data_IF_651125345281
#
_entry.id   IF_651125345281
#
_cell.length_a   1.000
_cell.length_b   1.000
_cell.length_c   1.000
_cell.angle_alpha   90.00
_cell.angle_beta   90.00
_cell.angle_gamma   90.00
#
_symmetry.space_group_name_H-M   'P 1'
#
loop_
_entity.id
_entity.type
_entity.pdbx_description
1 polymer ?
#
# COMPACT_ATOMS: atom_id res chain seq x y z
N UNK A 1 10.64 -27.08 15.63
CA UNK A 1 9.22 -26.61 15.98
C UNK A 1 9.06 -25.35 15.57
N UNK A 2 8.07 -25.66 14.59
CA UNK A 2 7.69 -24.83 13.48
C UNK A 2 7.29 -23.27 14.78
N UNK A 3 7.82 -21.88 13.81
CA UNK A 3 7.82 -20.86 14.72
C UNK A 3 6.17 -19.48 13.82
N UNK A 4 5.81 -19.12 14.20
CA UNK A 4 4.48 -18.72 13.91
C UNK A 4 4.76 -17.29 13.30
N UNK A 5 4.66 -16.69 12.27
CA UNK A 5 4.96 -15.15 11.65
C UNK A 5 3.86 -14.57 12.22
N UNK A 6 3.49 -13.83 12.62
CA UNK A 6 2.58 -12.47 12.56
C UNK A 6 2.67 -11.12 11.58
N UNK A 7 1.43 -10.89 10.98
CA UNK A 7 1.62 -9.99 9.96
C UNK A 7 2.13 -8.55 9.96
N UNK A 8 3.48 -8.21 9.37
CA UNK A 8 4.10 -6.83 9.69
C UNK A 8 3.98 -6.20 8.42
N UNK A 9 3.05 -5.24 8.31
CA UNK A 9 3.40 -4.05 7.34
C UNK A 9 3.95 -2.88 7.77
N UNK A 10 4.80 -2.55 6.80
CA UNK A 10 5.77 -1.41 7.02
C UNK A 10 5.38 -0.37 5.45
N UNK A 11 5.80 0.97 5.74
CA UNK A 11 5.95 1.68 4.73
C UNK A 11 7.34 2.20 4.68
N UNK A 12 7.31 1.68 3.45
CA UNK A 12 9.09 2.33 3.01
C UNK A 12 9.27 2.95 2.15
N UNK A 13 8.15 3.61 1.30
CA UNK A 13 8.45 5.09 0.47
C UNK A 13 7.03 5.43 0.31
N UNK A 14 7.34 6.64 0.25
CA UNK A 14 6.16 7.22 -0.32
C UNK A 14 6.55 9.21 -1.08
N UNK A 15 5.66 9.52 -2.19
CA UNK A 15 6.02 10.24 -2.80
C UNK A 15 6.50 11.64 -1.81
N UNK A 16 7.71 12.45 -2.27
CA UNK A 16 8.19 13.35 -2.10
C UNK A 16 7.54 14.33 -3.23
N UNK A 17 6.85 15.59 -3.10
CA UNK A 17 6.56 16.61 -4.35
C UNK A 17 6.99 18.13 -3.69
N UNK A 18 7.65 18.80 -5.21
CA UNK A 18 8.47 19.81 -5.02
C UNK A 18 7.61 20.75 -5.82
N UNK A 19 6.78 21.83 -5.90
CA UNK A 19 6.06 22.79 -6.59
C UNK A 19 6.94 23.41 -7.78
N UNK A 20 6.65 23.62 -9.04
CA UNK A 20 7.22 24.46 -9.64
C UNK A 20 7.06 25.65 -9.07
N UNK A 21 8.27 26.46 -9.38
CA UNK A 21 8.22 27.48 -9.17
C UNK A 21 7.44 29.04 -10.22
N UNK A 22 7.73 28.20 -10.82
CA UNK A 22 6.66 29.45 -11.85
C UNK A 22 5.19 29.20 -11.92
N UNK A 23 4.85 28.10 -11.43
CA UNK A 23 3.51 27.88 -11.37
C UNK A 23 2.73 28.93 -9.84
N UNK A 24 1.99 29.57 -10.38
CA UNK A 24 1.57 30.74 -9.24
C UNK A 24 -0.07 30.12 -8.65
N UNK A 25 0.63 28.68 -7.52
CA UNK A 25 0.26 27.93 -6.95
C UNK A 25 0.88 27.19 -5.97
N UNK A 26 0.14 27.87 -4.98
CA UNK A 26 0.37 26.93 -3.29
C UNK A 26 -0.64 26.31 -2.85
N UNK A 27 -0.26 25.34 -1.55
CA UNK A 27 -1.62 24.32 -1.16
C UNK A 27 -1.25 24.21 0.42
N UNK A 28 -2.29 23.51 1.16
CA UNK A 28 -1.68 23.23 2.54
C UNK A 28 -1.61 22.06 2.91
N UNK A 29 -0.82 21.67 1.82
CA UNK A 29 -0.56 20.11 1.97
C UNK A 29 0.57 19.98 1.58
N UNK A 30 1.69 18.73 1.56
CA UNK A 30 2.52 18.45 0.83
C UNK A 30 3.08 17.04 0.38
N UNK A 31 3.83 16.43 0.11
CA UNK A 31 4.20 15.15 -0.81
C UNK A 31 2.89 14.92 -1.66
N UNK A 32 2.76 13.56 -1.82
CA UNK A 32 1.53 12.99 -2.66
C UNK A 32 0.11 13.52 -2.74
N UNK A 33 -0.34 13.83 -2.07
CA UNK A 33 -1.68 14.61 -1.84
C UNK A 33 -1.65 16.08 -2.50
N UNK A 34 -0.45 16.84 -2.15
CA UNK A 34 -0.07 17.98 -2.77
C UNK A 34 -0.30 17.65 -4.31
N UNK A 35 1.18 16.96 -4.98
CA UNK A 35 1.05 16.24 -6.56
C UNK A 35 -0.48 15.96 -6.66
N UNK A 36 -1.22 15.11 -6.24
CA UNK A 36 -2.57 15.24 -6.70
C UNK A 36 -3.45 16.36 -7.06
N UNK A 37 -3.37 16.77 -6.06
CA UNK A 37 -3.93 18.64 -6.62
C UNK A 37 -3.18 18.99 -7.55
N UNK A 38 -1.75 19.27 -7.61
CA UNK A 38 -1.18 20.21 -8.31
C UNK A 38 -1.87 18.79 -10.44
N UNK A 39 -1.80 17.70 -10.05
CA UNK A 39 -2.03 17.45 -11.27
C UNK A 39 -3.26 17.48 -12.13
N UNK A 40 -4.50 16.89 -10.67
CA UNK A 40 -5.82 17.81 -11.10
C UNK A 40 -6.00 19.20 -11.80
N UNK A 41 -5.36 20.52 -11.14
CA UNK A 41 -5.71 21.19 -11.55
C UNK A 41 -4.48 21.70 -12.80
N UNK A 42 -3.82 20.93 -13.03
CA UNK A 42 -3.04 21.14 -14.32
C UNK A 42 -3.82 20.98 -15.92
N UNK A 43 -4.76 19.81 -15.32
CA UNK A 43 -5.89 19.63 -16.43
C UNK A 43 -6.72 20.84 -16.95
N UNK A 44 -6.90 21.79 -16.34
CA UNK A 44 -7.49 23.06 -16.49
C UNK A 44 -6.97 24.46 -15.97
N UNK A 45 -5.90 24.36 -15.99
CA UNK A 45 -4.64 25.62 -15.70
C UNK A 45 -5.43 26.36 -14.20
N UNK A 46 -6.33 25.57 -13.31
CA UNK A 46 -7.49 26.29 -12.01
C UNK A 46 -5.94 26.83 -11.39
N UNK A 47 -4.95 27.13 -11.40
CA UNK A 47 -4.27 27.47 -10.41
C UNK A 47 -4.56 28.36 -8.87
N UNK A 48 -5.44 29.22 -9.76
CA UNK A 48 -6.27 30.25 -8.31
C UNK A 48 -7.58 29.26 -8.00
N UNK A 49 -7.84 29.65 -6.67
CA UNK A 49 -8.68 29.22 -5.72
C UNK A 49 -10.15 29.49 -6.05
N UNK A 50 -11.08 29.93 -6.65
CA UNK A 50 -12.41 30.47 -6.35
C UNK A 50 -13.30 30.19 -6.05
N UNK A 51 -13.04 28.70 -5.99
CA UNK A 51 -14.26 28.04 -5.16
C UNK A 51 -13.81 27.48 -3.57
N UNK A 52 -14.52 28.31 -2.76
CA UNK A 52 -14.11 28.36 -1.50
C UNK A 52 -14.34 26.29 -0.74
N UNK A 53 -14.87 25.60 -1.68
CA UNK A 53 -15.19 24.61 -1.21
C UNK A 53 -14.65 23.58 -1.93
N UNK A 54 -13.46 23.82 -3.03
CA UNK A 54 -12.77 23.19 -3.31
C UNK A 54 -10.93 24.15 -3.14
N UNK A 55 -10.83 24.88 -1.94
CA UNK A 55 -9.62 25.71 -2.13
C UNK A 55 -8.48 25.09 -1.02
N UNK A 56 -8.96 24.46 -0.01
CA UNK A 56 -8.17 23.51 0.86
C UNK A 56 -7.99 22.22 0.18
N UNK A 57 -6.62 21.27 0.03
CA UNK A 57 -6.17 20.08 -0.74
C UNK A 57 -7.11 19.24 -0.05
N UNK A 58 -7.48 18.62 1.19
CA UNK A 58 -8.45 17.76 1.35
C UNK A 58 -9.45 18.04 1.07
N UNK A 59 -10.18 19.49 0.57
CA UNK A 59 -11.59 19.50 0.19
C UNK A 59 -11.65 19.04 -1.71
N UNK A 60 -10.25 19.73 -2.22
CA UNK A 60 -9.97 19.38 -3.68
C UNK A 60 -10.00 17.97 -3.72
N UNK A 61 -8.94 17.53 -3.13
CA UNK A 61 -9.00 15.86 -2.97
C UNK A 61 -10.42 14.91 -3.09
N UNK A 62 -11.25 15.61 -2.05
CA UNK A 62 -12.87 15.04 -1.96
C UNK A 62 -13.44 15.39 -3.34
N UNK A 63 -13.41 16.20 -3.78
CA UNK A 63 -14.31 16.58 -5.06
C UNK A 63 -14.04 15.81 -6.10
N UNK A 64 -12.39 15.50 -6.71
CA UNK A 64 -11.99 14.49 -7.14
C UNK A 64 -12.45 13.58 -7.58
N UNK A 65 -12.29 12.92 -6.07
CA UNK A 65 -13.72 11.62 -5.66
C UNK A 65 -14.53 11.28 -6.25
N UNK A 66 -15.45 12.75 -5.65
CA UNK A 66 -16.72 12.29 -5.67
C UNK A 66 -17.19 12.67 -7.35
N UNK A 67 -16.24 13.04 -8.16
CA UNK A 67 -16.64 13.52 -10.02
C UNK A 67 -16.04 12.25 -10.35
N UNK A 68 -15.23 11.12 -9.73
CA UNK A 68 -14.45 10.28 -10.59
C UNK A 68 -13.56 10.31 -11.07
N UNK A 69 -12.68 11.69 -11.11
CA UNK A 69 -11.35 12.19 -11.90
C UNK A 69 -10.25 10.72 -11.29
N UNK A 70 -10.41 9.40 -11.30
CA UNK A 70 -9.53 8.88 -10.58
C UNK A 70 -7.95 8.43 -11.26
N UNK A 71 -7.71 9.33 -12.37
CA UNK A 71 -6.68 9.37 -13.01
C UNK A 71 -5.91 10.04 -12.43
N UNK A 72 -5.87 11.01 -11.75
CA UNK A 72 -5.20 12.02 -10.81
C UNK A 72 -4.31 11.48 -9.97
N UNK A 73 -5.02 10.27 -8.95
CA UNK A 73 -4.59 9.47 -8.21
C UNK A 73 -3.32 8.72 -8.20
N UNK A 74 -3.20 8.28 -9.77
CA UNK A 74 -2.34 7.54 -10.40
C UNK A 74 -0.93 8.22 -10.30
N UNK A 75 -0.95 9.47 -10.01
CA UNK A 75 0.79 10.52 -9.75
C UNK A 75 1.66 10.00 -8.63
N UNK A 76 0.59 10.01 -7.35
CA UNK A 76 1.10 9.70 -6.01
C UNK A 76 1.15 8.23 -5.54
N UNK A 77 2.46 8.13 -5.36
CA UNK A 77 2.78 6.28 -5.35
C UNK A 77 3.41 6.10 -3.48
N UNK A 78 2.93 4.86 -3.30
CA UNK A 78 3.98 4.56 -1.78
C UNK A 78 4.16 2.75 -2.24
N UNK A 79 4.88 2.51 -1.01
CA UNK A 79 5.54 0.94 -1.24
C UNK A 79 5.76 0.58 0.05
N UNK A 80 4.97 -0.78 0.36
CA UNK A 80 5.41 -1.44 1.67
C UNK A 80 6.22 -2.58 2.05
N UNK A 81 6.94 -2.67 2.92
CA UNK A 81 7.38 -4.03 3.24
C UNK A 81 6.93 -4.79 4.06
N UNK A 82 5.87 -6.14 3.83
CA UNK A 82 5.08 -6.88 3.97
C UNK A 82 5.98 -8.21 4.59
N UNK A 83 5.65 -8.40 5.68
CA UNK A 83 6.22 -9.68 6.35
C UNK A 83 4.87 -10.54 7.06
N UNK A 84 5.00 -11.91 7.41
CA UNK A 84 3.85 -12.47 8.06
C UNK A 84 3.00 -12.76 7.33
N UNK A 85 3.10 -12.88 5.65
CA UNK A 85 1.85 -12.87 5.25
C UNK A 85 2.40 -14.40 4.26
N UNK A 86 1.20 -15.61 4.19
CA UNK A 86 1.23 -16.65 3.40
C UNK A 86 1.50 -16.89 2.33
N UNK A 87 1.94 -17.66 1.75
CA UNK A 87 2.25 -18.19 0.15
C UNK A 87 0.89 -18.34 -0.56
N UNK A 88 -0.37 -18.22 -0.25
CA UNK A 88 -1.27 -18.55 -0.51
C UNK A 88 -2.08 -17.23 -0.88
N UNK A 89 -1.78 -16.11 0.44
CA UNK A 89 -2.14 -14.65 0.51
C UNK A 89 -1.55 -14.47 -0.93
N UNK A 90 -0.44 -14.49 -0.72
CA UNK A 90 1.33 -13.86 -1.68
C UNK A 90 0.04 -14.22 -3.45
N UNK A 91 -0.23 -15.26 -3.59
CA UNK A 91 -0.54 -15.39 -5.03
C UNK A 91 -2.12 -15.16 -5.63
N UNK A 92 -2.97 -14.19 -4.34
CA UNK A 92 -3.91 -13.77 -4.60
C UNK A 92 -3.81 -12.51 -5.02
N UNK A 93 -2.71 -11.88 -3.84
CA UNK A 93 -2.24 -10.30 -3.93
C UNK A 93 -1.32 -10.31 -4.77
N UNK A 94 -0.86 -11.30 -5.55
CA UNK A 94 0.32 -10.62 -7.28
C UNK A 94 -1.10 -10.78 -8.53
N UNK A 95 -2.90 -11.07 -8.16
CA UNK A 95 -2.99 -10.77 -8.93
C UNK A 95 -3.84 -9.55 -9.32
N UNK A 96 -3.52 -7.92 -8.27
CA UNK A 96 -3.62 -6.80 -8.60
C UNK A 96 -2.46 -6.46 -10.04
N UNK A 97 -2.59 -6.57 -11.06
CA UNK A 97 -1.16 -6.27 -12.13
C UNK A 97 -1.18 -4.85 -12.10
N UNK A 98 -1.78 -3.87 -11.49
CA UNK A 98 -1.14 -2.06 -11.52
C UNK A 98 -0.40 -2.01 -10.07
N UNK A 99 0.17 -3.21 -9.27
CA UNK A 99 1.26 -2.74 -8.26
C UNK A 99 2.48 -3.56 -8.98
N UNK A 100 3.83 -3.13 -8.18
CA UNK A 100 4.78 -3.70 -8.51
C UNK A 100 4.93 -4.62 -7.17
N UNK A 101 5.89 -5.98 -7.93
CA UNK A 101 6.25 -6.66 -6.29
C UNK A 101 7.53 -7.07 -6.62
N UNK A 102 8.59 -7.26 -5.67
CA UNK A 102 9.58 -7.97 -5.42
C UNK A 102 9.63 -9.26 -3.97
N UNK A 103 9.47 -10.02 -4.21
CA UNK A 103 8.86 -11.01 -3.33
C UNK A 103 10.05 -12.22 -3.00
N UNK A 104 10.56 -12.65 -1.60
CA UNK A 104 10.83 -13.72 -1.24
C UNK A 104 11.36 -14.77 -1.94
N UNK A 105 12.28 -15.64 -2.70
CA UNK A 105 12.57 -16.35 -3.96
C UNK A 105 12.73 -18.23 -2.66
N UNK A 106 11.82 -18.48 -2.74
CA UNK A 106 12.19 -20.10 -2.11
C UNK A 106 13.25 -21.17 -2.95
N UNK A 107 13.45 -20.37 -4.43
CA UNK A 107 14.54 -20.78 -5.05
C UNK A 107 15.90 -20.81 -4.47
N UNK A 108 15.72 -19.68 -3.78
CA UNK A 108 17.86 -18.88 -3.79
C UNK A 108 17.63 -19.13 -2.01
N UNK A 109 16.40 -18.53 -1.26
CA UNK A 109 16.67 -18.44 0.18
C UNK A 109 15.97 -20.06 0.63
N UNK A 110 16.79 -20.54 1.84
CA UNK A 110 16.77 -21.88 2.60
C UNK A 110 15.31 -21.44 3.26
N UNK A 111 14.62 -22.56 3.32
CA UNK A 111 13.60 -23.27 4.00
C UNK A 111 13.61 -23.67 5.43
N UNK A 112 14.71 -23.89 6.06
CA UNK A 112 14.74 -24.59 7.06
C UNK A 112 14.88 -24.18 8.31
N UNK A 113 14.40 -23.13 8.50
CA UNK A 113 13.88 -21.92 9.61
C UNK A 113 12.54 -21.43 9.25
N UNK A 114 11.69 -21.73 8.07
CA UNK A 114 10.85 -20.83 7.65
C UNK A 114 9.52 -20.81 8.39
N UNK A 115 9.25 -19.75 8.80
CA UNK A 115 8.26 -19.52 9.70
C UNK A 115 6.37 -19.66 8.90
N UNK A 116 5.54 -20.08 9.68
CA UNK A 116 4.43 -20.35 9.14
C UNK A 116 3.15 -18.96 9.72
N UNK A 117 2.23 -18.90 8.73
CA UNK A 117 1.07 -18.28 9.40
C UNK A 117 0.10 -18.86 9.39
N UNK A 118 0.07 -18.29 10.79
CA UNK A 118 -1.77 -18.95 10.97
C UNK A 118 -2.77 -18.20 10.62
N UNK A 119 -3.60 -19.20 10.04
CA UNK A 119 -5.17 -18.79 9.39
C UNK A 119 -6.02 -17.69 10.36
N UNK A 120 -6.38 -16.43 10.48
CA UNK A 120 -6.87 -15.70 10.95
C UNK A 120 -8.33 -16.60 11.91
N UNK A 121 -9.22 -17.39 11.07
CA UNK A 121 -9.67 -18.46 11.61
C UNK A 121 -9.94 -19.27 12.42
N UNK A 122 -8.61 -19.38 12.35
CA UNK A 122 -8.01 -20.66 13.71
C UNK A 122 -7.57 -20.39 14.67
N UNK A 123 -6.94 -19.15 15.02
CA UNK A 123 -5.58 -18.40 15.52
C UNK A 123 -6.08 -18.37 16.96
N UNK A 124 -7.45 -18.27 16.96
CA UNK A 124 -8.12 -18.73 18.99
C UNK A 124 -8.13 -20.20 19.36
N UNK A 125 -7.52 -20.80 18.91
CA UNK A 125 -8.03 -22.03 18.56
C UNK A 125 -6.82 -22.71 19.02
N UNK A 126 -6.05 -23.08 20.27
CA UNK A 126 -4.75 -23.95 20.65
C UNK A 126 -4.71 -25.28 20.39
N UNK A 127 -5.54 -26.16 19.90
CA UNK A 127 -5.88 -27.50 19.26
C UNK A 127 -5.63 -27.39 17.53
N UNK A 128 -6.28 -26.51 16.94
CA UNK A 128 -5.80 -26.11 15.45
C UNK A 128 -4.67 -25.62 15.16
N UNK A 129 -4.19 -24.92 16.30
CA UNK A 129 -2.60 -24.31 15.97
C UNK A 129 -1.72 -25.54 16.06
N UNK A 130 -2.15 -25.94 17.06
CA UNK A 130 -1.05 -27.48 17.22
C UNK A 130 -0.90 -28.13 16.07
N UNK A 131 -2.46 -28.56 15.54
CA UNK A 131 -2.02 -28.98 14.15
C UNK A 131 -1.39 -28.59 13.34
N UNK A 132 -1.68 -27.58 12.78
CA UNK A 132 -0.77 -26.90 12.01
C UNK A 132 0.82 -26.43 12.09
N UNK A 133 0.98 -26.53 12.77
CA UNK A 133 2.77 -26.51 13.29
C UNK A 133 3.22 -28.14 13.66
N UNK A 134 2.90 -28.92 14.20
CA UNK A 134 2.62 -30.01 13.84
C UNK A 134 3.05 -30.77 12.30
N UNK A 135 1.75 -30.46 11.56
CA UNK A 135 2.38 -30.54 10.01
C UNK A 135 3.35 -29.61 9.32
N UNK A 136 3.40 -28.48 9.83
CA UNK A 136 4.40 -27.94 8.73
C UNK A 136 6.01 -28.33 9.51
N UNK A 137 6.13 -28.63 10.49
CA UNK A 137 7.29 -29.16 11.06
C UNK A 137 7.80 -30.84 10.35
N UNK A 138 6.68 -31.39 10.06
CA UNK A 138 6.44 -32.57 9.44
C UNK A 138 6.95 -32.75 7.88
N UNK A 139 6.58 -31.18 7.19
CA UNK A 139 7.08 -30.72 6.12
C UNK A 139 8.03 -30.42 5.13
N UNK A 140 9.37 -29.93 6.26
CA UNK A 140 10.53 -29.23 6.35
C UNK A 140 11.63 -30.84 6.10
#
# INVERSE_FOLDING_TARGET
>A
MAETAPLHVQLIAKTEFHAPPDVPWETDADGGEALVEFAGRACYQSWSKPNPRTATNAAYLRHIIEVGHFSVLEHATASLYITGVSRSCTHELIRHRHFSYSQLSQRYVPDGDARVVVPPGIDDDPELRALLLAAADASR
#
